data_IF_979271822116
#
_entry.id   IF_979271822116
#
_cell.length_a   1.000
_cell.length_b   1.000
_cell.length_c   1.000
_cell.angle_alpha   90.00
_cell.angle_beta   90.00
_cell.angle_gamma   90.00
#
_symmetry.space_group_name_H-M   'P 1'
#
loop_
_entity.id
_entity.type
_entity.pdbx_description
1 polymer ?
#
# COMPACT_ATOMS: atom_id res chain seq x y z
N UNK A 1 14.72 4.39 -8.89
CA UNK A 1 13.64 3.38 -7.36
C UNK A 1 13.12 5.30 -7.18
N UNK A 2 11.67 5.02 -7.54
CA UNK A 2 10.85 5.90 -7.09
C UNK A 2 10.32 6.71 -5.51
N UNK A 3 10.26 7.55 -5.54
CA UNK A 3 10.27 8.79 -4.19
C UNK A 3 8.59 8.27 -3.69
N UNK A 4 8.26 7.18 -2.95
CA UNK A 4 6.99 7.02 -2.29
C UNK A 4 6.91 8.29 -1.19
N UNK A 5 5.71 8.95 -1.47
CA UNK A 5 5.33 10.06 -0.85
C UNK A 5 4.48 9.61 0.68
N UNK A 6 4.50 10.11 2.17
CA UNK A 6 4.35 9.96 3.45
C UNK A 6 4.08 11.59 3.58
N UNK A 7 2.80 11.20 4.37
CA UNK A 7 1.99 12.18 4.87
C UNK A 7 2.13 11.82 6.58
N UNK A 8 1.39 12.80 7.31
CA UNK A 8 1.35 12.57 8.62
C UNK A 8 0.07 11.57 9.62
N UNK A 9 -0.40 11.03 8.18
CA UNK A 9 -1.40 9.57 8.91
C UNK A 9 -0.41 8.39 8.84
N UNK A 10 0.95 8.33 8.22
CA UNK A 10 1.67 7.57 8.03
C UNK A 10 2.39 7.26 9.67
N UNK A 11 1.92 7.32 10.72
CA UNK A 11 2.14 7.05 12.34
C UNK A 11 3.51 6.37 12.27
N UNK A 12 2.88 4.66 11.57
CA UNK A 12 4.05 3.46 12.01
C UNK A 12 5.63 3.99 11.40
N UNK A 13 5.45 4.35 10.30
CA UNK A 13 6.64 4.84 9.25
C UNK A 13 7.32 5.74 9.90
N UNK A 14 6.58 7.16 10.39
CA UNK A 14 7.10 8.25 11.14
C UNK A 14 8.07 7.64 12.53
N UNK A 15 7.55 6.51 13.12
CA UNK A 15 7.69 6.19 14.20
C UNK A 15 9.02 5.79 13.67
N UNK A 16 9.04 4.60 13.12
CA UNK A 16 10.47 4.08 12.84
C UNK A 16 11.55 5.25 12.03
N UNK A 17 11.14 6.26 11.33
CA UNK A 17 12.25 7.20 10.64
C UNK A 17 12.63 8.12 12.19
N UNK A 18 12.17 7.83 12.99
CA UNK A 18 12.21 8.80 14.57
C UNK A 18 13.73 7.72 15.21
N UNK A 19 12.73 6.47 15.09
CA UNK A 19 14.05 5.23 15.94
C UNK A 19 14.85 4.98 15.12
N UNK A 20 15.35 5.49 13.81
CA UNK A 20 16.34 5.00 13.24
C UNK A 20 17.09 6.53 12.87
N UNK A 21 16.85 7.44 13.52
CA UNK A 21 17.39 8.95 13.45
C UNK A 21 17.52 9.29 12.20
N UNK A 22 16.50 9.22 10.98
CA UNK A 22 16.14 9.85 9.62
C UNK A 22 15.15 10.46 9.84
N UNK A 23 15.09 11.29 8.55
CA UNK A 23 14.71 12.38 8.22
C UNK A 23 13.69 12.43 7.00
N UNK A 24 12.50 13.39 7.53
CA UNK A 24 11.93 13.49 6.18
C UNK A 24 12.16 14.50 5.35
N UNK A 25 11.64 15.08 4.09
CA UNK A 25 12.01 16.14 3.12
C UNK A 25 10.97 16.39 2.54
N UNK A 26 10.37 17.52 2.50
CA UNK A 26 9.06 18.15 1.66
C UNK A 26 9.58 17.67 0.55
N UNK A 27 8.49 16.55 -0.86
CA UNK A 27 9.20 16.51 -1.91
C UNK A 27 8.62 18.36 -2.66
N UNK A 28 9.49 19.09 -2.98
CA UNK A 28 9.54 20.33 -4.10
C UNK A 28 10.04 20.43 -5.22
N UNK A 29 9.26 20.34 -6.31
CA UNK A 29 10.01 21.08 -7.57
C UNK A 29 11.12 21.97 -7.60
N UNK A 30 11.54 22.39 -8.40
CA UNK A 30 12.74 23.77 -8.82
C UNK A 30 12.05 24.62 -8.57
N UNK A 31 10.83 24.58 -8.65
CA UNK A 31 9.77 25.98 -8.38
C UNK A 31 9.69 26.06 -6.67
N UNK A 32 10.04 25.22 -5.33
CA UNK A 32 9.47 25.00 -4.44
C UNK A 32 8.10 24.46 -4.71
N UNK A 33 7.33 23.91 -5.36
CA UNK A 33 5.96 23.67 -5.39
C UNK A 33 5.98 22.16 -5.34
N UNK A 34 4.92 21.77 -4.48
CA UNK A 34 4.86 20.31 -4.25
C UNK A 34 4.52 19.14 -5.74
N UNK A 35 5.77 18.12 -5.87
CA UNK A 35 5.17 17.98 -7.25
C UNK A 35 4.98 16.16 -7.03
N UNK A 36 4.05 16.02 -7.32
CA UNK A 36 3.40 14.13 -7.46
C UNK A 36 4.11 13.44 -8.64
N UNK A 37 4.73 12.46 -8.82
CA UNK A 37 4.78 11.68 -9.84
C UNK A 37 4.31 11.25 -10.94
N UNK A 38 3.75 11.76 -12.08
CA UNK A 38 2.90 10.97 -12.84
C UNK A 38 3.40 9.33 -13.64
N UNK A 39 2.96 8.47 -12.97
CA UNK A 39 3.12 6.81 -13.03
C UNK A 39 3.63 6.39 -14.24
N UNK A 40 2.15 7.16 -15.17
CA UNK A 40 2.51 6.69 -17.18
C UNK A 40 3.39 7.74 -17.36
N UNK A 41 4.21 8.72 -17.29
CA UNK A 41 5.07 9.10 -17.96
C UNK A 41 6.26 9.83 -17.64
N UNK A 42 6.12 9.41 -16.19
CA UNK A 42 7.89 9.62 -15.07
C UNK A 42 7.92 10.88 -14.99
N UNK A 43 7.23 11.57 -15.30
CA UNK A 43 7.28 13.08 -15.15
C UNK A 43 6.99 13.79 -13.63
N UNK A 44 7.60 14.36 -13.14
CA UNK A 44 6.95 15.45 -12.36
C UNK A 44 5.58 15.81 -12.63
N UNK A 45 4.63 15.77 -12.33
CA UNK A 45 3.39 16.89 -12.35
C UNK A 45 3.55 17.63 -10.99
N UNK A 46 2.96 19.00 -11.03
CA UNK A 46 2.01 19.49 -10.07
C UNK A 46 0.53 18.48 -9.84
N UNK A 47 1.06 18.04 -8.81
CA UNK A 47 -0.02 17.70 -8.05
C UNK A 47 -1.12 18.19 -7.97
N UNK A 48 -2.72 17.71 -8.93
CA UNK A 48 -3.70 18.59 -8.86
C UNK A 48 -4.02 18.51 -7.14
N UNK A 49 -3.66 19.21 -6.55
CA UNK A 49 -3.77 19.69 -5.41
C UNK A 49 -5.21 20.81 -5.29
N UNK A 50 -6.44 20.42 -4.72
CA UNK A 50 -7.21 21.12 -5.11
C UNK A 50 -7.64 22.03 -3.65
N UNK A 51 -6.91 23.28 -4.06
CA UNK A 51 -6.64 24.20 -2.47
C UNK A 51 -8.32 25.05 -2.69
N UNK A 52 -8.91 24.60 -1.49
CA UNK A 52 -10.23 25.39 -1.68
C UNK A 52 -9.79 27.15 -1.58
N UNK A 53 -9.11 27.79 -2.19
CA UNK A 53 -9.22 29.15 -2.32
C UNK A 53 -9.06 29.35 -3.65
N UNK A 54 -8.63 28.85 -4.69
CA UNK A 54 -8.37 28.32 -5.88
C UNK A 54 -9.02 27.58 -6.74
N UNK A 55 -9.86 27.02 -6.34
CA UNK A 55 -11.01 26.10 -7.14
C UNK A 55 -12.40 26.84 -7.42
N UNK A 56 -13.08 26.12 -8.26
CA UNK A 56 -14.05 26.79 -9.07
C UNK A 56 -15.24 26.29 -7.27
N UNK A 57 -16.18 27.11 -7.54
CA UNK A 57 -17.62 27.08 -6.31
C UNK A 57 -17.70 25.30 -7.04
N UNK A 58 -18.25 25.03 -7.62
CA UNK A 58 -18.47 23.71 -8.21
C UNK A 58 -17.55 22.63 -7.43
N UNK A 59 -16.43 22.47 -7.76
CA UNK A 59 -15.09 21.90 -7.58
C UNK A 59 -15.04 21.62 -6.06
N UNK A 60 -15.00 23.27 -4.91
CA UNK A 60 -15.56 23.11 -3.81
C UNK A 60 -16.63 22.15 -3.25
N UNK A 61 -17.62 22.31 -3.75
CA UNK A 61 -19.22 21.95 -3.64
C UNK A 61 -18.59 20.56 -3.55
N UNK A 62 -18.10 19.64 -4.43
CA UNK A 62 -17.54 18.24 -4.87
C UNK A 62 -16.47 17.67 -3.38
N UNK A 63 -15.75 18.55 -3.37
CA UNK A 63 -14.96 18.65 -1.74
C UNK A 63 -15.59 18.40 -0.91
N UNK A 64 -16.44 19.54 -0.38
CA UNK A 64 -17.48 19.52 0.85
C UNK A 64 -18.01 18.27 0.90
N UNK A 65 -18.94 17.74 -0.17
CA UNK A 65 -19.26 16.61 -0.34
C UNK A 65 -19.09 15.24 -0.32
N UNK A 66 -17.37 14.94 -0.80
CA UNK A 66 -16.73 13.85 -0.52
C UNK A 66 -15.98 14.09 0.45
N UNK A 67 -15.56 14.78 1.18
CA UNK A 67 -15.17 15.37 2.84
C UNK A 67 -16.46 14.76 3.85
N UNK A 68 -17.82 15.37 3.32
CA UNK A 68 -18.80 14.48 4.06
C UNK A 68 -19.00 12.93 4.17
N UNK A 69 -19.00 12.57 2.95
CA UNK A 69 -18.87 11.12 2.71
C UNK A 69 -17.91 10.28 3.25
N UNK A 70 -16.46 10.64 3.52
CA UNK A 70 -15.37 10.09 4.33
C UNK A 70 -16.02 9.95 5.76
N UNK A 71 -16.63 11.26 6.20
CA UNK A 71 -16.93 11.24 7.78
C UNK A 71 -17.86 9.98 8.12
N UNK A 72 -18.27 9.33 7.11
CA UNK A 72 -19.09 8.41 7.62
C UNK A 72 -18.61 6.61 7.33
N UNK A 73 -17.38 7.02 7.09
CA UNK A 73 -16.78 5.67 7.82
C UNK A 73 -15.37 6.20 8.47
N UNK A 74 -15.52 6.70 10.23
CA UNK A 74 -14.12 6.81 10.84
C UNK A 74 -13.47 6.00 11.02
N UNK A 75 -13.67 4.57 10.66
CA UNK A 75 -12.86 3.03 10.98
C UNK A 75 -12.15 3.16 9.84
N UNK A 76 -11.91 3.82 8.93
CA UNK A 76 -11.11 3.73 7.82
C UNK A 76 -9.78 4.54 8.32
N UNK A 77 -9.48 5.42 8.92
CA UNK A 77 -8.68 6.57 9.86
C UNK A 77 -8.17 5.80 10.69
N UNK A 78 -7.86 4.67 10.74
CA UNK A 78 -7.31 3.87 12.18
C UNK A 78 -6.86 2.70 11.19
N UNK A 79 -6.52 2.82 10.19
CA UNK A 79 -5.50 1.81 9.13
C UNK A 79 -6.16 0.67 9.57
N UNK A 80 -7.39 0.26 9.48
CA UNK A 80 -7.39 -1.00 9.64
C UNK A 80 -7.72 -1.72 8.36
N UNK A 81 -7.20 -3.22 7.91
CA UNK A 81 -7.66 -3.36 6.77
C UNK A 81 -8.86 -3.20 6.27
N UNK A 82 -8.97 -2.67 5.29
CA UNK A 82 -10.31 -2.66 4.87
C UNK A 82 -11.30 -3.80 4.57
N UNK A 83 -11.11 -4.80 4.57
CA UNK A 83 -11.84 -6.56 4.22
C UNK A 83 -12.66 -6.41 6.09
N UNK A 84 -12.09 -5.50 7.67
CA UNK A 84 -12.57 -5.97 8.55
C UNK A 84 -13.82 -5.02 8.58
N UNK A 85 -13.99 -4.10 7.35
CA UNK A 85 -15.12 -3.45 7.63
C UNK A 85 -16.67 -3.81 7.20
N UNK A 86 -17.26 -4.43 7.64
CA UNK A 86 -18.47 -4.93 7.23
C UNK A 86 -19.61 -3.81 7.11
N UNK A 87 -19.15 -2.80 5.71
CA UNK A 87 -19.68 -2.27 5.08
C UNK A 87 -20.36 -2.54 3.36
N UNK A 88 -21.06 -3.63 3.50
CA UNK A 88 -21.93 -4.13 1.98
C UNK A 88 -21.72 -3.07 0.66
N UNK A 89 -22.03 -2.13 1.18
CA UNK A 89 -22.49 -0.23 0.08
C UNK A 89 -21.21 -0.27 -0.07
N UNK A 90 -20.40 -0.44 0.25
CA UNK A 90 -19.02 -0.42 -0.47
C UNK A 90 -17.79 -1.34 -1.14
N UNK A 91 -18.83 -2.70 -1.49
CA UNK A 91 -18.25 -3.60 -1.84
C UNK A 91 -18.71 -3.33 -3.83
N UNK A 92 -19.32 -2.12 -4.14
CA UNK A 92 -19.24 -2.02 -5.76
C UNK A 92 -17.95 -1.40 -5.77
N UNK A 93 -17.33 -0.97 -7.26
CA UNK A 93 -16.35 -0.75 -7.72
C UNK A 93 -16.11 1.33 -7.42
N UNK A 94 -15.14 1.61 -7.25
CA UNK A 94 -15.05 3.39 -7.03
C UNK A 94 -16.03 4.18 -7.77
N UNK A 95 -15.80 3.91 -9.19
CA UNK A 95 -16.64 4.23 -10.03
C UNK A 95 -18.19 4.36 -10.13
N UNK A 96 -18.31 3.34 -9.73
CA UNK A 96 -20.02 3.09 -9.41
C UNK A 96 -20.17 3.63 -8.19
N UNK A 97 -19.44 3.83 -7.05
CA UNK A 97 -19.46 4.72 -5.89
C UNK A 97 -19.67 6.56 -6.30
N UNK A 98 -18.88 6.87 -6.76
CA UNK A 98 -18.33 8.16 -7.03
C UNK A 98 -19.25 8.78 -8.39
N UNK A 99 -19.95 7.81 -8.84
CA UNK A 99 -21.06 7.96 -10.05
C UNK A 99 -22.71 8.78 -8.87
N UNK A 100 -22.78 7.92 -7.78
CA UNK A 100 -23.49 7.85 -6.85
C UNK A 100 -23.55 9.20 -6.37
N UNK A 101 -22.39 9.41 -5.36
CA UNK A 101 -21.92 10.55 -4.54
C UNK A 101 -21.10 11.67 -5.33
N UNK A 102 -20.78 11.89 -6.51
CA UNK A 102 -20.19 12.87 -7.55
C UNK A 102 -19.36 13.54 -7.01
N UNK A 103 -17.96 12.88 -6.65
CA UNK A 103 -16.84 13.62 -6.81
C UNK A 103 -15.92 13.42 -7.84
N UNK A 104 -15.11 14.33 -7.88
CA UNK A 104 -13.66 14.43 -8.59
C UNK A 104 -13.24 13.34 -9.03
N UNK A 105 -12.79 13.42 -10.53
CA UNK A 105 -11.50 12.28 -10.98
C UNK A 105 -10.72 11.88 -10.20
N UNK A 106 -10.68 11.37 -9.50
CA UNK A 106 -9.28 10.63 -8.81
C UNK A 106 -8.50 9.80 -9.62
N UNK A 107 -7.98 10.24 -10.62
CA UNK A 107 -7.06 9.24 -11.50
C UNK A 107 -6.03 8.77 -10.29
N UNK A 108 -5.68 7.33 -10.37
CA UNK A 108 -4.62 6.88 -9.16
C UNK A 108 -3.58 5.84 -9.85
N UNK A 109 -2.60 6.45 -8.41
CA UNK A 109 -0.75 5.66 -8.23
C UNK A 109 -0.85 4.54 -8.65
N UNK A 110 -1.20 3.28 -9.54
CA UNK A 110 -0.49 2.30 -9.20
C UNK A 110 -1.82 0.93 -8.85
N UNK A 111 -2.64 1.06 -8.06
CA UNK A 111 -3.52 0.62 -7.56
C UNK A 111 -4.96 -0.35 -8.15
N UNK A 112 -4.71 0.10 -9.70
CA UNK A 112 -5.77 -0.31 -10.85
C UNK A 112 -6.57 0.71 -11.21
N UNK A 113 -7.94 0.49 -12.03
CA UNK A 113 -8.73 0.91 -12.47
C UNK A 113 -9.65 1.10 -11.76
N UNK A 114 -9.65 2.74 -11.32
CA UNK A 114 -10.98 2.83 -10.74
C UNK A 114 -12.31 2.60 -11.21
N UNK A 115 -12.57 1.49 -11.96
CA UNK A 115 -14.05 0.80 -12.92
C UNK A 115 -13.55 -0.74 -11.96
N UNK A 116 -12.54 -1.09 -11.65
CA UNK A 116 -12.45 -2.55 -11.20
C UNK A 116 -12.34 -2.61 -9.45
N UNK A 117 -11.37 -1.82 -9.35
CA UNK A 117 -11.45 -1.18 -7.67
C UNK A 117 -12.68 -0.72 -7.20
N UNK A 118 -12.44 -2.39 -5.61
CA UNK A 118 -13.68 -2.00 -5.13
C UNK A 118 -13.61 -0.32 -4.48
N UNK A 119 -14.63 -0.10 -4.03
CA UNK A 119 -14.12 1.64 -3.51
C UNK A 119 -13.81 1.59 -1.50
N UNK A 120 -14.62 0.38 -1.32
CA UNK A 120 -13.58 0.05 0.01
C UNK A 120 -12.09 0.04 0.09
N UNK A 121 -11.56 -0.32 -0.36
CA UNK A 121 -9.63 -0.58 -0.71
C UNK A 121 -9.84 1.08 -1.47
N UNK A 122 -10.53 1.74 -1.76
CA UNK A 122 -9.99 2.90 -2.74
C UNK A 122 -9.68 3.87 -1.11
N UNK A 123 -11.82 4.03 -0.48
CA UNK A 123 -11.80 4.77 0.27
C UNK A 123 -10.73 4.65 1.74
N UNK A 124 -10.76 2.99 2.08
CA UNK A 124 -9.45 3.00 3.24
C UNK A 124 -8.05 3.67 2.74
N UNK A 125 -7.93 3.67 1.98
CA UNK A 125 -6.75 4.38 1.17
C UNK A 125 -6.52 6.30 1.63
N UNK A 126 -7.66 6.49 0.62
CA UNK A 126 -8.29 7.78 0.52
C UNK A 126 -9.34 8.19 1.61
N UNK A 127 -8.09 7.87 2.99
CA UNK A 127 -9.37 7.99 4.05
C UNK A 127 -9.33 9.71 4.32
N UNK A 128 -9.99 10.16 5.47
CA UNK A 128 -10.03 11.40 5.56
C UNK A 128 -8.67 12.52 6.04
N UNK A 129 -7.64 11.59 6.27
CA UNK A 129 -6.49 12.54 6.40
C UNK A 129 -5.62 12.23 5.07
N UNK A 130 -5.74 10.91 4.93
CA UNK A 130 -4.75 10.83 3.28
C UNK A 130 -5.36 11.78 2.32
N UNK A 131 -6.80 11.90 2.27
CA UNK A 131 -6.83 12.83 1.30
C UNK A 131 -7.26 14.25 1.75
N UNK A 132 -6.82 14.51 2.84
CA UNK A 132 -6.70 15.85 3.65
C UNK A 132 -4.85 16.02 2.73
N UNK A 133 -3.93 15.54 2.97
CA UNK A 133 -2.80 15.99 1.76
C UNK A 133 -2.53 15.87 0.62
N UNK A 134 -3.12 14.01 0.24
CA UNK A 134 -3.05 13.81 -1.42
C UNK A 134 -3.99 14.61 -2.42
N UNK A 135 -5.00 14.72 -1.56
CA UNK A 135 -6.22 15.33 -2.64
C UNK A 135 -6.39 16.68 -2.31
N UNK A 136 -6.09 17.21 -1.13
CA UNK A 136 -7.06 19.12 -0.88
C UNK A 136 -5.31 19.63 -0.59
N UNK A 137 -4.62 19.26 -0.33
CA UNK A 137 -3.09 19.98 -0.03
C UNK A 137 -3.06 21.02 1.51
N UNK A 138 -4.53 20.07 1.99
CA UNK A 138 -4.09 20.33 3.65
C UNK A 138 -2.83 20.46 4.78
N UNK A 139 -2.49 19.68 4.20
CA UNK A 139 -1.21 19.03 4.95
C UNK A 139 0.22 18.69 3.90
N UNK A 140 1.00 18.69 4.46
CA UNK A 140 2.38 18.94 3.85
C UNK A 140 2.44 17.27 3.20
N UNK A 141 3.07 16.77 1.87
CA UNK A 141 3.69 15.70 1.81
C UNK A 141 5.16 15.98 1.51
N UNK A 142 5.46 14.82 2.05
CA UNK A 142 7.00 14.21 2.37
C UNK A 142 7.45 12.79 1.32
N UNK A 143 9.01 12.83 1.70
CA UNK A 143 9.49 11.67 1.39
C UNK A 143 10.42 11.84 2.87
N UNK A 144 11.15 10.21 2.43
CA UNK A 144 12.54 10.19 3.73
C UNK A 144 13.53 10.42 2.96
N UNK A 145 14.67 11.52 3.49
CA UNK A 145 15.24 12.27 3.07
C UNK A 145 16.11 10.92 2.45
N UNK A 146 16.95 9.90 3.32
CA UNK A 146 17.78 8.93 3.16
C UNK A 146 16.87 8.31 1.67
N UNK A 147 15.83 7.85 1.59
CA UNK A 147 15.01 7.12 0.94
C UNK A 147 15.08 6.04 1.79
N UNK A 148 13.75 5.51 0.89
CA UNK A 148 12.83 4.42 1.24
C UNK A 148 13.37 2.68 1.86
N UNK A 149 14.62 2.20 0.69
CA UNK A 149 15.64 1.28 0.90
C UNK A 149 16.71 1.39 2.52
N UNK A 150 17.03 3.07 2.34
CA UNK A 150 17.73 3.21 3.87
C UNK A 150 16.81 2.67 5.43
N UNK A 151 15.37 3.05 4.91
CA UNK A 151 14.50 2.54 6.10
C UNK A 151 14.51 1.13 6.26
N UNK A 152 14.77 0.55 5.14
CA UNK A 152 14.33 -1.07 5.05
C UNK A 152 15.43 -1.73 5.55
N UNK A 153 16.84 -1.58 5.05
CA UNK A 153 17.81 -1.94 5.77
C UNK A 153 17.94 -1.65 6.89
N UNK A 154 17.80 -0.08 7.56
CA UNK A 154 18.15 0.07 9.04
C UNK A 154 17.25 -1.31 9.89
N UNK A 155 15.68 -1.02 9.24
CA UNK A 155 14.96 -2.24 10.11
C UNK A 155 15.39 -3.73 10.07
N UNK A 156 15.99 -4.51 8.86
CA UNK A 156 16.35 -5.46 8.61
C UNK A 156 17.47 -5.53 9.83
N UNK A 157 18.73 -4.51 9.97
CA UNK A 157 19.70 -4.71 10.67
C UNK A 157 19.73 -4.17 11.94
N UNK A 158 18.56 -4.33 12.31
CA UNK A 158 17.61 -3.84 13.72
C UNK A 158 16.77 -5.13 14.19
N UNK A 159 16.91 -6.39 13.44
CA UNK A 159 16.38 -7.87 13.35
C UNK A 159 17.76 -8.35 13.99
N UNK A 160 17.52 -9.42 14.83
CA UNK A 160 18.61 -10.49 15.17
C UNK A 160 18.79 -11.21 14.21
N UNK A 161 18.15 -11.78 13.50
CA UNK A 161 18.11 -12.73 12.40
C UNK A 161 17.33 -12.42 11.32
N UNK A 162 17.92 -12.27 9.95
CA UNK A 162 17.47 -11.95 8.99
C UNK A 162 18.51 -12.40 7.94
N UNK A 163 17.98 -13.73 6.97
CA UNK A 163 18.42 -14.49 5.91
C UNK A 163 18.25 -14.17 4.63
N UNK A 164 19.56 -13.62 3.59
CA UNK A 164 18.89 -13.46 2.70
C UNK A 164 19.19 -14.69 1.71
N UNK A 165 18.51 -14.62 0.29
CA UNK A 165 19.31 -15.67 -0.50
C UNK A 165 18.65 -17.17 -0.11
N UNK A 166 17.28 -17.37 0.91
CA UNK A 166 16.94 -18.28 0.91
C UNK A 166 15.56 -18.88 0.12
N UNK A 167 15.20 -19.82 -0.22
CA UNK A 167 14.77 -20.43 -1.10
C UNK A 167 13.53 -21.84 -0.23
N UNK A 168 12.33 -20.92 0.31
CA UNK A 168 11.65 -21.76 0.76
C UNK A 168 10.60 -22.91 0.05
N UNK A 169 10.77 -23.88 0.45
CA UNK A 169 10.10 -25.07 -0.39
C UNK A 169 8.93 -25.72 -0.20
N UNK A 170 9.08 -25.70 1.23
CA UNK A 170 7.91 -26.34 2.25
C UNK A 170 7.74 -25.69 3.34
N UNK A 171 6.12 -25.39 3.82
CA UNK A 171 5.65 -25.01 5.09
C UNK A 171 5.09 -26.26 5.60
N UNK A 172 4.99 -27.02 6.36
CA UNK A 172 4.81 -28.37 6.89
C UNK A 172 3.66 -28.02 8.10
N UNK A 173 2.65 -27.78 7.86
CA UNK A 173 1.80 -27.05 9.67
C UNK A 173 0.99 -28.47 10.14
N UNK A 174 1.00 -28.70 11.10
CA UNK A 174 0.80 -29.74 12.44
C UNK A 174 -0.92 -29.57 12.01
N UNK A 175 -1.28 -30.96 11.89
CA UNK A 175 -3.39 -31.10 11.26
C UNK A 175 -4.12 -30.88 12.82
N UNK A 176 -4.88 -30.23 12.54
CA UNK A 176 -6.26 -29.97 14.12
C UNK A 176 -5.72 -29.01 14.74
N UNK A 177 -6.00 -29.61 15.71
CA UNK A 177 -6.00 -28.27 17.28
C UNK A 177 -4.69 -27.72 17.79
N UNK A 178 -4.43 -26.48 17.35
CA UNK A 178 -3.06 -26.16 17.51
C UNK A 178 -2.30 -26.19 18.78
N UNK A 179 -2.58 -26.73 20.08
CA UNK A 179 -2.00 -26.84 20.99
C UNK A 179 -0.70 -27.58 21.27
N UNK A 180 0.31 -27.18 21.14
CA UNK A 180 1.55 -26.87 21.48
C UNK A 180 2.51 -27.70 19.99
N UNK A 181 1.97 -27.70 19.17
CA UNK A 181 2.72 -28.05 17.64
C UNK A 181 2.81 -27.14 16.85
N UNK A 182 4.47 -27.86 16.71
CA UNK A 182 5.65 -26.72 15.95
C UNK A 182 5.15 -26.81 14.60
N UNK A 183 5.12 -25.71 13.42
CA UNK A 183 5.70 -25.73 12.31
C UNK A 183 6.92 -25.68 11.75
N UNK A 184 7.46 -26.23 10.84
CA UNK A 184 8.34 -26.72 9.90
C UNK A 184 8.62 -26.10 8.86
N UNK A 185 9.18 -24.93 8.45
CA UNK A 185 9.99 -24.36 7.34
C UNK A 185 10.94 -25.24 6.65
N UNK A 186 10.94 -25.79 5.63
CA UNK A 186 11.92 -26.66 4.69
C UNK A 186 12.40 -25.50 3.82
N UNK A 187 13.75 -25.01 3.86
CA UNK A 187 14.34 -24.26 2.72
C UNK A 187 15.89 -24.43 2.58
N UNK A 188 15.95 -23.95 1.17
CA UNK A 188 17.49 -24.21 0.51
C UNK A 188 18.59 -22.91 0.93
N UNK A 189 19.68 -23.03 1.36
CA UNK A 189 19.93 -21.96 1.89
C UNK A 189 20.83 -21.36 0.37
N UNK A 190 21.81 -20.45 0.61
CA UNK A 190 22.46 -19.77 -0.15
C UNK A 190 23.73 -20.78 -1.14
N UNK A 191 23.91 -21.77 -0.23
CA UNK A 191 24.89 -22.86 -0.61
C UNK A 191 24.50 -24.06 -1.36
N UNK A 192 22.89 -24.00 -0.88
CA UNK A 192 21.66 -25.20 -1.73
C UNK A 192 21.85 -26.03 -0.70
N UNK A 193 22.79 -26.16 0.45
CA UNK A 193 21.84 -26.63 1.58
C UNK A 193 20.60 -27.10 1.52
N UNK A 194 19.97 -28.33 2.22
CA UNK A 194 18.78 -28.32 2.72
C UNK A 194 18.90 -27.63 4.56
N UNK A 195 17.94 -27.27 4.95
CA UNK A 195 17.81 -26.67 6.01
C UNK A 195 16.14 -26.72 6.57
N UNK A 196 15.76 -27.12 7.72
CA UNK A 196 14.71 -27.46 8.45
C UNK A 196 14.77 -26.69 9.68
N UNK A 197 13.81 -25.52 10.10
CA UNK A 197 13.59 -24.55 11.14
C UNK A 197 11.99 -24.86 11.52
N UNK A 198 12.17 -25.29 12.89
CA UNK A 198 10.89 -25.47 13.76
C UNK A 198 10.63 -24.12 14.44
N UNK A 199 9.13 -23.85 14.33
CA UNK A 199 8.63 -22.55 14.65
C UNK A 199 6.99 -23.05 15.33
N UNK A 200 6.97 -21.55 16.62
CA UNK A 200 5.61 -21.46 16.88
C UNK A 200 4.58 -20.96 15.89
N UNK A 201 4.98 -20.26 14.89
CA UNK A 201 4.38 -19.80 14.29
C UNK A 201 4.85 -18.60 12.76
N UNK A 202 4.40 -18.98 11.75
CA UNK A 202 4.49 -18.24 10.61
C UNK A 202 3.73 -17.30 10.07
N UNK A 203 4.49 -16.33 10.17
CA UNK A 203 4.10 -15.12 9.48
C UNK A 203 4.21 -14.58 8.03
N UNK A 204 3.27 -14.59 7.34
CA UNK A 204 3.66 -14.57 5.42
C UNK A 204 2.97 -13.14 5.36
N UNK A 205 4.46 -12.44 4.90
CA UNK A 205 4.51 -11.30 4.48
C UNK A 205 4.69 -10.58 3.17
N UNK A 206 4.49 -11.90 1.93
CA UNK A 206 4.81 -11.54 0.60
C UNK A 206 3.39 -11.48 0.14
N UNK A 207 2.90 -11.20 -1.26
CA UNK A 207 1.72 -11.78 -2.08
C UNK A 207 1.03 -12.53 -2.12
N UNK A 208 0.27 -12.58 -1.65
CA UNK A 208 -0.91 -14.08 -1.19
C UNK A 208 -1.71 -14.54 -2.62
N UNK A 209 -0.61 -14.54 -3.46
CA UNK A 209 -0.99 -15.15 -5.01
C UNK A 209 -0.99 -16.66 -4.99
N UNK A 210 -1.65 -17.69 -5.13
CA UNK A 210 -1.98 -18.73 -5.35
C UNK A 210 -0.59 -19.12 -5.51
N UNK A 211 -0.19 -19.23 -6.54
CA UNK A 211 0.66 -19.59 -7.23
C UNK A 211 2.05 -19.77 -6.45
N UNK A 212 2.44 -18.37 -5.33
CA UNK A 212 3.37 -18.18 -4.94
C UNK A 212 3.01 -18.52 -3.43
N UNK A 213 2.40 -19.38 -3.04
CA UNK A 213 1.61 -20.12 -1.76
C UNK A 213 1.46 -21.34 -1.54
N UNK A 214 1.74 -22.40 -3.06
CA UNK A 214 1.57 -23.65 -3.21
C UNK A 214 3.03 -24.39 -1.90
N UNK A 215 3.54 -23.65 -1.60
CA UNK A 215 4.39 -24.37 -0.72
C UNK A 215 3.79 -23.96 0.84
N UNK A 216 2.63 -23.93 1.50
CA UNK A 216 2.68 -23.53 2.59
C UNK A 216 1.48 -24.94 2.97
N UNK A 217 1.49 -25.97 1.97
CA UNK A 217 0.39 -27.21 1.60
C UNK A 217 -1.12 -26.31 2.46
N UNK A 218 -1.16 -25.54 1.42
CA UNK A 218 -3.06 -24.87 1.14
C UNK A 218 -3.63 -26.19 1.67
N UNK A 219 -5.40 -26.17 2.38
CA UNK A 219 -5.99 -26.83 2.58
C UNK A 219 -7.33 -26.53 0.97
N UNK A 220 -8.29 -27.07 0.99
CA UNK A 220 -9.51 -27.05 0.10
C UNK A 220 -9.97 -25.39 -0.13
N UNK A 221 -10.37 -25.36 1.08
CA UNK A 221 -10.90 -24.23 2.10
C UNK A 221 -10.15 -22.99 1.10
N UNK A 222 -8.50 -23.09 1.75
CA UNK A 222 -7.78 -21.64 1.51
C UNK A 222 -7.48 -21.66 -0.06
N UNK A 223 -7.20 -22.61 -0.61
CA UNK A 223 -6.88 -22.18 -2.30
C UNK A 223 -8.15 -21.96 -3.16
N UNK A 224 -9.63 -22.24 -2.31
CA UNK A 224 -10.61 -21.98 -3.26
C UNK A 224 -10.78 -20.12 -2.90
N UNK A 225 -10.42 -19.86 -1.66
CA UNK A 225 -10.12 -18.49 -1.06
C UNK A 225 -9.02 -17.58 -1.91
N UNK A 226 -8.02 -17.83 -2.05
CA UNK A 226 -6.91 -17.30 -2.83
C UNK A 226 -6.59 -16.92 -4.34
N UNK A 227 -7.20 -18.17 -4.80
CA UNK A 227 -7.84 -18.07 -6.60
C UNK A 227 -8.38 -16.89 -6.87
N UNK A 228 -9.24 -16.38 -5.94
CA UNK A 228 -9.90 -14.83 -6.43
C UNK A 228 -8.87 -13.13 -5.74
N UNK A 229 -7.92 -14.22 -5.17
CA UNK A 229 -6.57 -12.73 -5.64
C UNK A 229 -6.33 -12.19 -6.76
N UNK A 230 -7.08 -10.96 -6.62
CA UNK A 230 -6.08 -9.83 -8.19
C UNK A 230 -5.08 -8.93 -7.75
N UNK A 231 -4.16 -8.90 -9.06
CA UNK A 231 -3.32 -7.85 -8.72
C UNK A 231 -2.86 -7.18 -10.14
N UNK A 232 -2.38 -5.73 -9.81
CA UNK A 232 -2.57 -5.15 -11.05
C UNK A 232 -0.44 -5.42 -11.69
N UNK A 233 -0.43 -5.42 -12.34
CA UNK A 233 1.03 -5.48 -13.17
C UNK A 233 1.04 -4.06 -13.48
N UNK A 234 2.10 -3.48 -13.03
CA UNK A 234 2.29 -2.15 -12.93
C UNK A 234 3.92 -2.56 -13.52
N UNK A 235 3.47 -2.07 -14.98
CA UNK A 235 4.79 -1.77 -16.04
C UNK A 235 5.68 -1.00 -15.42
N UNK A 236 6.66 -1.05 -15.35
CA UNK A 236 8.11 0.19 -15.25
C UNK A 236 7.60 1.30 -16.37
N UNK A 237 8.14 2.04 -16.25
CA UNK A 237 7.85 3.33 -17.26
C UNK A 237 8.90 2.89 -18.36
N UNK A 238 8.11 2.91 -19.23
CA UNK A 238 8.74 2.67 -20.73
C UNK A 238 9.75 3.76 -20.53
N UNK A 239 11.20 3.54 -21.11
CA UNK A 239 12.15 4.81 -21.24
C UNK A 239 11.65 5.67 -22.14
N UNK A 240 11.95 6.84 -21.86
CA UNK A 240 11.45 8.10 -22.82
C UNK A 240 12.43 7.31 -23.93
N UNK A 241 11.09 7.95 -25.07
CA UNK A 241 11.90 7.64 -26.62
C UNK A 241 13.02 8.36 -26.23
N UNK A 242 14.08 8.03 -26.46
CA UNK A 242 15.71 8.55 -26.74
C UNK A 242 15.50 9.76 -28.24
N UNK A 243 15.18 11.34 -27.01
CA UNK A 243 15.53 12.18 -28.19
C UNK A 243 16.69 11.86 -29.02
N UNK A 244 16.65 12.02 -30.11
CA UNK A 244 17.64 12.10 -31.42
C UNK A 244 18.35 13.40 -31.26
#
# INVERSE_FOLDING_TARGET
>A
MEPLLLDNSYTYVLALIKKFGMHTATVLDETGTVTAYDYNTGVLINSPCFNETTTTPEIRAAITKFKAELKKYPEMDDGSAGHRLRRPELYVTFAQWLAEHLVVPIEHEGYGSLSETPAMYVLNFLNTKTSASLVFAETNIDTIAEGWNALMENMASALPDVRTGVNIVSVQRPAGDYDGQQVSVVYYDVHNDTQTQKCQSVVIAFPQLLERLEFLGLDARERKLFRNVQHTISRPPSAPPGCP
#
